data_IF_943662675201
#
_entry.id   IF_943662675201
#
_cell.length_a   1.000
_cell.length_b   1.000
_cell.length_c   1.000
_cell.angle_alpha   90.00
_cell.angle_beta   90.00
_cell.angle_gamma   90.00
#
_symmetry.space_group_name_H-M   'P 1'
#
loop_
_entity.id
_entity.type
_entity.pdbx_description
1 polymer ?
#
# COMPACT_ATOMS: atom_id res chain seq x y z
N UNK A 1 20.04 46.01 -9.82
CA UNK A 1 19.04 46.63 -9.86
C UNK A 1 18.85 47.81 -8.92
N UNK A 2 18.60 48.70 -9.23
CA UNK A 2 18.21 49.75 -8.34
C UNK A 2 16.78 49.73 -7.75
N UNK A 3 17.54 49.50 -6.42
CA UNK A 3 16.42 48.90 -5.14
C UNK A 3 15.71 50.31 -4.17
N UNK A 4 14.61 50.73 -5.40
CA UNK A 4 13.77 52.29 -4.49
C UNK A 4 13.04 52.41 -3.41
N UNK A 5 14.40 52.88 -2.51
CA UNK A 5 14.36 52.82 -0.89
C UNK A 5 13.14 53.91 -0.52
N UNK A 6 12.07 54.39 -1.35
CA UNK A 6 10.97 55.39 -1.14
C UNK A 6 9.26 54.68 -1.54
N UNK A 7 9.33 53.52 -2.19
CA UNK A 7 7.99 53.41 -2.49
C UNK A 7 7.41 52.40 -1.17
N UNK A 8 6.21 53.14 -1.48
CA UNK A 8 5.13 52.70 -0.38
C UNK A 8 4.40 51.37 -0.69
N UNK A 9 4.67 50.09 0.44
CA UNK A 9 3.51 49.16 -0.39
C UNK A 9 2.42 49.02 0.59
N UNK A 10 0.79 48.72 -0.09
CA UNK A 10 -0.18 48.33 0.78
C UNK A 10 -0.27 47.28 0.59
N UNK A 11 -1.75 46.81 1.76
CA UNK A 11 -2.45 45.44 1.20
C UNK A 11 -2.03 44.24 1.77
N UNK A 12 -0.70 44.31 2.75
CA UNK A 12 0.04 43.41 3.24
C UNK A 12 -0.81 43.23 4.88
N UNK A 13 -0.03 42.21 5.27
CA UNK A 13 -1.20 42.52 7.06
C UNK A 13 -1.81 40.85 7.11
N UNK A 14 -2.23 40.33 7.84
CA UNK A 14 -3.14 39.46 8.27
C UNK A 14 -4.39 39.08 7.23
N UNK A 15 -4.81 38.39 6.97
CA UNK A 15 -6.11 38.37 6.19
C UNK A 15 -6.95 36.95 6.48
N UNK A 16 -8.14 37.13 6.68
CA UNK A 16 -8.81 36.34 7.38
C UNK A 16 -9.66 36.04 5.75
N UNK A 17 -9.30 33.82 5.79
CA UNK A 17 -9.75 33.56 4.81
C UNK A 17 -10.97 32.93 4.46
N UNK A 18 -11.79 33.04 3.74
CA UNK A 18 -13.07 32.53 3.33
C UNK A 18 -13.09 31.06 2.89
N UNK A 19 -13.96 30.14 3.00
CA UNK A 19 -13.92 29.22 1.94
C UNK A 19 -13.93 29.42 0.47
N UNK A 20 -13.24 29.23 -0.24
CA UNK A 20 -13.70 29.13 -2.05
C UNK A 20 -12.52 29.57 -2.17
N UNK A 21 -12.55 30.52 -3.08
CA UNK A 21 -11.00 32.17 -3.82
C UNK A 21 -11.78 32.77 -3.14
N UNK A 22 -10.64 33.48 -2.67
CA UNK A 22 -10.08 34.57 -2.14
C UNK A 22 -9.10 35.84 -2.98
N UNK A 23 -9.41 36.71 -3.00
CA UNK A 23 -8.26 37.58 -3.83
C UNK A 23 -8.18 38.68 -2.86
N UNK A 24 -7.16 38.81 -2.75
CA UNK A 24 -6.06 40.49 -2.23
C UNK A 24 -5.53 41.01 -3.03
N UNK A 25 -5.38 42.21 -2.93
CA UNK A 25 -4.83 43.26 -3.82
C UNK A 25 -3.57 43.64 -3.29
N UNK A 26 -2.35 43.78 -3.68
CA UNK A 26 -0.97 44.40 -2.81
C UNK A 26 -0.59 45.42 -3.69
N UNK A 27 -0.60 46.70 -3.44
CA UNK A 27 -0.65 48.23 -4.09
C UNK A 27 0.83 48.48 -3.49
N UNK A 28 1.58 48.97 -4.85
CA UNK A 28 3.11 49.23 -4.60
C UNK A 28 2.96 50.91 -5.25
N UNK A 29 3.15 51.66 -4.49
CA UNK A 29 3.34 53.04 -4.88
C UNK A 29 4.75 53.47 -4.78
N UNK A 30 5.21 53.90 -6.15
CA UNK A 30 6.46 54.78 -6.15
C UNK A 30 6.59 55.97 -5.81
N UNK A 31 7.43 57.09 -5.84
CA UNK A 31 7.48 58.35 -5.19
C UNK A 31 6.98 59.22 -6.38
N UNK A 32 7.04 58.69 -7.25
CA UNK A 32 6.26 59.30 -8.44
C UNK A 32 4.96 59.45 -8.50
N UNK A 33 4.10 58.51 -7.15
CA UNK A 33 3.23 58.12 -7.03
C UNK A 33 2.29 57.19 -8.34
N UNK A 34 3.17 56.37 -9.32
CA UNK A 34 2.79 55.63 -10.23
C UNK A 34 2.22 54.32 -8.91
N UNK A 35 1.42 53.27 -9.49
CA UNK A 35 1.08 52.35 -8.27
C UNK A 35 1.09 51.27 -9.67
N UNK A 36 1.37 49.76 -9.16
CA UNK A 36 1.40 48.61 -9.06
C UNK A 36 0.67 47.77 -8.29
N UNK A 37 -0.28 47.43 -9.02
CA UNK A 37 -1.17 46.40 -7.91
C UNK A 37 -1.03 44.87 -8.70
N UNK A 38 -0.81 43.98 -7.26
CA UNK A 38 -0.35 42.75 -7.59
C UNK A 38 -1.82 41.58 -7.22
N UNK A 39 -2.14 41.08 -7.64
CA UNK A 39 -3.72 40.13 -7.28
C UNK A 39 -3.27 39.04 -6.88
N UNK A 40 -3.22 38.50 -5.60
CA UNK A 40 -3.15 37.34 -4.80
C UNK A 40 -4.86 36.23 -4.81
N UNK A 41 -4.88 35.22 -5.84
CA UNK A 41 -5.90 34.68 -5.59
C UNK A 41 -5.68 33.15 -4.32
N UNK A 42 -5.99 32.98 -3.39
CA UNK A 42 -6.01 32.39 -2.52
C UNK A 42 -7.57 31.24 -2.24
N UNK A 43 -7.20 30.12 -2.48
CA UNK A 43 -8.37 29.19 -2.61
C UNK A 43 -7.72 28.30 -1.23
N UNK A 44 -9.15 28.85 0.05
CA UNK A 44 -9.32 28.02 1.01
C UNK A 44 -10.25 26.55 0.88
N UNK A 45 -9.66 25.66 1.01
CA UNK A 45 -10.89 24.50 1.00
C UNK A 45 -12.30 24.13 2.75
N UNK A 46 -12.83 24.01 2.02
CA UNK A 46 -13.63 24.29 3.75
C UNK A 46 -13.09 23.08 4.51
N UNK A 47 -13.29 23.38 5.83
CA UNK A 47 -13.05 21.86 6.83
C UNK A 47 -14.75 21.25 7.08
N UNK A 48 -15.39 21.54 6.37
CA UNK A 48 -16.79 20.76 6.10
C UNK A 48 -16.54 20.31 5.04
N UNK A 49 -16.01 20.14 4.11
CA UNK A 49 -15.67 18.86 3.21
C UNK A 49 -14.95 17.61 3.95
N UNK A 50 -16.20 16.71 4.69
CA UNK A 50 -16.18 15.66 5.26
C UNK A 50 -14.68 14.78 5.13
N UNK A 51 -13.82 15.10 6.05
CA UNK A 51 -12.54 14.59 6.03
C UNK A 51 -12.78 13.80 6.33
N UNK A 52 -12.53 12.38 5.56
CA UNK A 52 -12.52 11.15 6.06
C UNK A 52 -11.08 10.07 6.85
N UNK A 53 -11.06 9.60 6.99
CA UNK A 53 -9.73 8.89 7.42
C UNK A 53 -9.94 7.73 7.11
N UNK A 54 -10.86 7.32 6.15
CA UNK A 54 -11.15 5.99 5.30
C UNK A 54 -9.63 5.92 4.44
N UNK A 55 -9.06 5.62 4.13
CA UNK A 55 -7.64 5.31 3.08
C UNK A 55 -7.48 3.59 2.96
N UNK A 56 -8.54 2.97 3.04
CA UNK A 56 -8.77 1.33 2.05
C UNK A 56 -9.07 1.30 0.42
N UNK A 57 -8.53 0.53 0.16
CA UNK A 57 -9.21 -0.34 -1.39
C UNK A 57 -10.49 -0.60 -0.95
N UNK A 58 -11.36 -0.52 -1.91
CA UNK A 58 -12.30 -2.05 -2.07
C UNK A 58 -12.01 -2.80 -3.09
N UNK A 59 -11.19 -2.57 -4.03
CA UNK A 59 -10.47 -3.51 -4.40
C UNK A 59 -8.95 -3.31 -4.96
N UNK A 60 -8.22 -3.74 -5.21
CA UNK A 60 -7.01 -3.97 -6.44
C UNK A 60 -6.85 -5.18 -7.11
N UNK A 61 -6.41 -5.28 -7.72
CA UNK A 61 -6.10 -6.24 -9.00
C UNK A 61 -4.80 -5.51 -9.65
N UNK A 62 -4.34 -6.93 -10.15
CA UNK A 62 -3.17 -6.85 -11.35
C UNK A 62 -3.60 -7.36 -12.22
N UNK A 63 -3.21 -6.84 -13.70
CA UNK A 63 -3.14 -7.47 -14.70
C UNK A 63 -2.55 -8.52 -15.30
N UNK A 64 -2.96 -10.18 -15.55
CA UNK A 64 -2.23 -11.02 -16.36
C UNK A 64 -1.96 -12.08 -14.35
N UNK A 65 -2.62 -11.36 -13.52
CA UNK A 65 -1.58 -12.00 -12.16
C UNK A 65 -2.67 -12.12 -10.88
N UNK A 66 -3.27 -13.56 -10.72
CA UNK A 66 -4.33 -13.65 -9.55
C UNK A 66 -3.55 -12.64 -8.29
N UNK A 67 -4.38 -11.96 -7.23
CA UNK A 67 -3.89 -11.84 -6.08
C UNK A 67 -5.17 -12.00 -5.31
N UNK A 68 -5.79 -12.52 -4.20
CA UNK A 68 -6.54 -12.16 -3.27
C UNK A 68 -6.28 -11.37 -2.09
N UNK A 69 -7.03 -10.05 -2.66
CA UNK A 69 -7.11 -9.07 -2.28
C UNK A 69 -7.91 -8.83 -1.02
N UNK A 70 -7.25 -8.35 0.13
CA UNK A 70 -8.03 -7.90 1.43
C UNK A 70 -7.57 -6.34 2.00
N UNK A 71 -7.94 -6.01 1.93
CA UNK A 71 -7.98 -4.40 2.57
C UNK A 71 -7.34 -4.63 3.80
N UNK A 72 -7.28 -4.85 4.51
CA UNK A 72 -6.25 -5.43 5.74
C UNK A 72 -5.08 -6.15 5.67
N UNK A 73 -4.43 -6.89 4.46
CA UNK A 73 -3.40 -7.35 4.01
C UNK A 73 -2.77 -6.13 3.45
N UNK A 74 -1.41 -5.99 3.97
CA UNK A 74 -0.65 -4.40 4.29
C UNK A 74 0.38 -5.43 2.79
N UNK A 75 0.69 -6.38 3.09
CA UNK A 75 2.16 -7.14 2.29
C UNK A 75 1.60 -8.32 1.27
N UNK A 76 1.83 -8.25 -0.20
CA UNK A 76 1.67 -9.13 -1.16
C UNK A 76 2.90 -9.69 -1.81
N UNK A 77 3.53 -10.44 -2.02
CA UNK A 77 4.67 -11.20 -2.57
C UNK A 77 3.76 -11.68 -4.57
N UNK A 78 4.87 -11.42 -5.13
CA UNK A 78 4.38 -11.79 -6.42
C UNK A 78 5.26 -12.35 -7.06
N UNK A 79 5.25 -12.96 -8.00
CA UNK A 79 6.47 -14.02 -9.22
C UNK A 79 6.13 -13.14 -10.40
N UNK A 80 7.09 -12.93 -11.36
CA UNK A 80 6.69 -12.10 -12.07
C UNK A 80 7.26 -13.22 -13.53
N UNK A 81 7.43 -13.02 -14.62
CA UNK A 81 8.62 -13.32 -15.92
C UNK A 81 9.34 -12.35 -15.86
N UNK A 82 9.50 -11.55 -17.23
CA UNK A 82 10.29 -9.97 -17.35
C UNK A 82 9.64 -9.14 -17.20
N UNK A 83 8.49 -9.02 -16.84
CA UNK A 83 8.11 -7.56 -17.39
C UNK A 83 8.77 -6.07 -16.01
N UNK A 84 8.85 -5.20 -16.95
CA UNK A 84 9.39 -4.41 -16.16
C UNK A 84 8.36 -3.37 -15.58
N UNK A 85 7.01 -3.59 -15.79
CA UNK A 85 6.51 -2.35 -14.89
C UNK A 85 4.88 -3.32 -14.69
N UNK A 86 4.18 -3.30 -13.77
CA UNK A 86 2.60 -3.78 -13.75
C UNK A 86 1.47 -3.29 -13.72
N UNK A 87 0.40 -3.39 -14.18
CA UNK A 87 -0.51 -2.57 -14.64
C UNK A 87 -1.45 -3.09 -13.44
N UNK A 88 -1.67 -2.15 -12.67
CA UNK A 88 -2.33 -2.22 -11.13
C UNK A 88 -3.89 -1.50 -11.75
N UNK A 89 -5.21 -2.22 -11.12
CA UNK A 89 -6.30 -1.52 -11.46
C UNK A 89 -7.15 -1.76 -9.90
N UNK A 90 -7.57 -0.46 -9.63
CA UNK A 90 -8.47 -0.37 -8.00
C UNK A 90 -9.58 0.04 -8.00
N UNK A 91 -10.13 0.11 -6.79
CA UNK A 91 -11.22 1.09 -6.45
C UNK A 91 -10.79 1.43 -5.34
N UNK A 92 -10.87 2.57 -4.89
CA UNK A 92 -11.23 3.18 -3.21
C UNK A 92 -12.47 3.19 -3.10
N UNK A 93 -12.16 2.66 -1.34
CA UNK A 93 -13.79 2.89 -0.91
C UNK A 93 -14.54 4.49 -0.41
N UNK A 94 -13.62 5.20 -0.26
CA UNK A 94 -13.67 6.57 -0.17
C UNK A 94 -13.20 7.23 -1.94
N UNK A 95 -14.24 7.56 -2.61
CA UNK A 95 -13.51 8.38 -3.76
C UNK A 95 -13.10 9.64 -3.94
N UNK A 96 -12.80 10.38 -2.27
CA UNK A 96 -11.86 11.25 -2.19
C UNK A 96 -10.62 11.17 -1.67
N UNK A 97 -10.16 9.73 -1.78
CA UNK A 97 -8.90 9.41 -1.63
C UNK A 97 -7.67 9.47 -2.86
N UNK A 98 -6.30 9.79 -2.07
CA UNK A 98 -5.52 9.70 -3.71
C UNK A 98 -4.73 8.39 -3.51
N UNK A 99 -4.41 7.76 -4.25
CA UNK A 99 -3.39 6.52 -4.21
C UNK A 99 -2.53 6.77 -5.44
N UNK A 100 -1.12 6.56 -4.98
CA UNK A 100 0.13 6.73 -5.67
C UNK A 100 0.73 5.74 -5.45
N UNK A 101 1.17 4.44 -6.72
CA UNK A 101 1.98 3.26 -7.39
C UNK A 101 3.56 4.37 -7.19
N UNK A 102 4.38 3.75 -6.38
CA UNK A 102 5.38 3.62 -6.27
C UNK A 102 6.40 2.81 -6.44
N UNK A 103 7.97 2.49 -7.13
CA UNK A 103 8.70 1.81 -7.57
C UNK A 103 8.37 0.16 -8.67
N UNK A 104 6.81 0.80 -9.62
CA UNK A 104 6.60 0.22 -10.71
C UNK A 104 6.97 0.53 -11.79
N UNK A 105 8.64 0.71 -11.69
CA UNK A 105 9.32 0.77 -13.40
C UNK A 105 10.67 -0.11 -12.82
N UNK A 106 11.25 -0.38 -14.15
CA UNK A 106 12.59 -1.14 -14.27
C UNK A 106 12.32 -2.49 -13.48
N UNK A 107 11.26 -3.16 -13.34
CA UNK A 107 11.21 -4.21 -11.99
C UNK A 107 12.28 -5.49 -12.20
N UNK A 108 13.45 -5.66 -11.01
CA UNK A 108 13.76 -6.35 -11.16
C UNK A 108 13.74 -7.67 -9.90
N UNK A 109 14.45 -8.87 -9.60
CA UNK A 109 14.21 -9.75 -8.31
C UNK A 109 14.47 -8.31 -7.47
N UNK A 110 13.47 -9.16 -6.36
CA UNK A 110 13.36 -8.13 -4.99
C UNK A 110 13.13 -6.68 -4.79
N UNK A 111 12.67 -6.70 -6.48
CA UNK A 111 11.77 -5.47 -6.46
C UNK A 111 10.71 -4.72 -5.16
N UNK A 112 10.50 -3.72 -5.12
CA UNK A 112 9.53 -3.33 -3.92
C UNK A 112 8.62 -2.43 -4.94
N UNK A 113 6.93 -2.63 -4.97
CA UNK A 113 6.51 -1.85 -5.17
C UNK A 113 5.57 -1.50 -4.49
N UNK A 114 5.08 -0.10 -3.67
CA UNK A 114 4.73 0.88 -2.61
C UNK A 114 2.92 1.19 -3.02
N UNK A 115 2.01 0.66 -2.80
CA UNK A 115 1.07 1.38 -3.66
C UNK A 115 0.22 2.32 -2.65
N UNK A 116 0.64 3.85 -2.28
CA UNK A 116 0.28 4.14 -0.50
C UNK A 116 -1.31 5.12 -1.20
N UNK A 117 -2.03 5.09 0.03
CA UNK A 117 -3.55 5.56 -0.25
C UNK A 117 -3.47 6.72 0.91
N UNK A 118 -3.97 7.81 0.38
CA UNK A 118 -3.93 8.73 1.46
C UNK A 118 -5.47 9.63 1.29
N UNK A 119 -5.84 9.33 2.69
CA UNK A 119 -6.86 10.22 2.85
C UNK A 119 -7.23 11.59 2.76
N UNK A 120 -8.71 11.69 3.35
CA UNK A 120 -8.91 13.42 3.03
C UNK A 120 -7.88 14.15 4.44
N UNK A 121 -8.16 13.27 5.39
CA UNK A 121 -7.30 14.18 6.82
C UNK A 121 -5.95 13.40 6.37
N UNK A 122 -5.41 13.02 5.86
CA UNK A 122 -4.17 13.06 5.73
C UNK A 122 -3.20 11.69 5.99
N UNK A 123 -4.35 10.78 6.70
CA UNK A 123 -3.89 9.13 6.75
C UNK A 123 -3.60 8.32 5.68
N UNK A 124 -2.87 7.82 5.78
CA UNK A 124 -1.96 7.35 4.93
C UNK A 124 -1.95 5.46 5.25
N UNK A 125 -2.61 4.69 4.37
CA UNK A 125 -2.74 2.95 4.15
C UNK A 125 -1.27 2.55 2.80
N UNK A 126 -0.46 1.54 3.25
CA UNK A 126 0.54 1.01 2.21
C UNK A 126 0.59 -0.24 2.34
N UNK A 127 -0.19 -0.47 0.71
CA UNK A 127 0.16 -2.16 0.58
C UNK A 127 1.21 -2.40 -0.42
N UNK A 128 2.58 -3.42 0.11
CA UNK A 128 3.59 -3.27 0.27
C UNK A 128 3.56 -4.83 -1.29
N UNK A 129 4.55 -4.53 -2.02
CA UNK A 129 4.41 -5.40 -3.21
C UNK A 129 5.65 -6.25 -2.98
N UNK A 130 6.23 -7.40 -2.74
CA UNK A 130 7.42 -7.97 -2.81
C UNK A 130 7.40 -8.43 -4.11
N UNK A 131 8.55 -8.27 -5.04
CA UNK A 131 8.45 -9.04 -6.66
C UNK A 131 9.85 -10.00 -6.59
N UNK A 132 9.47 -10.65 -7.11
CA UNK A 132 10.55 -11.76 -7.79
C UNK A 132 10.39 -12.27 -8.67
N UNK A 133 10.82 -12.19 -9.43
CA UNK A 133 11.41 -12.91 -10.85
C UNK A 133 11.70 -14.36 -11.23
N UNK A 134 10.88 -15.32 -11.80
CA UNK A 134 11.52 -16.76 -12.80
C UNK A 134 12.27 -16.30 -12.91
N UNK A 135 13.66 -17.38 -12.60
CA UNK A 135 14.56 -17.36 -13.46
C UNK A 135 14.45 -17.78 -14.96
N UNK A 136 15.25 -17.33 -15.73
CA UNK A 136 15.16 -18.23 -17.14
C UNK A 136 16.09 -19.21 -17.05
N UNK A 137 15.15 -20.31 -17.49
CA UNK A 137 16.19 -22.08 -17.18
C UNK A 137 16.88 -21.42 -19.13
N UNK A 138 17.62 -21.09 -19.33
CA UNK A 138 18.17 -21.39 -20.77
C UNK A 138 17.99 -22.65 -21.01
N UNK A 139 17.25 -23.13 -21.77
CA UNK A 139 17.64 -24.23 -22.47
C UNK A 139 18.91 -24.56 -23.03
N UNK A 140 19.61 -25.40 -22.90
CA UNK A 140 21.07 -25.37 -23.40
C UNK A 140 20.94 -26.54 -24.21
N UNK A 141 20.04 -26.07 -25.81
CA UNK A 141 19.89 -27.20 -26.29
C UNK A 141 21.87 -27.78 -27.29
N UNK A 142 21.86 -29.09 -26.25
CA UNK A 142 22.68 -30.03 -27.04
C UNK A 142 23.92 -30.13 -26.25
N UNK A 143 23.92 -31.54 -25.77
CA UNK A 143 24.35 -32.72 -25.86
C UNK A 143 23.90 -33.92 -25.63
N UNK A 144 23.73 -34.83 -26.01
CA UNK A 144 23.40 -36.45 -25.41
C UNK A 144 24.67 -37.14 -25.19
N UNK A 145 24.48 -38.23 -23.91
CA UNK A 145 24.74 -38.96 -23.35
C UNK A 145 25.01 -38.95 -22.23
N UNK A 146 24.67 -39.38 -20.85
CA UNK A 146 24.56 -41.28 -20.82
C UNK A 146 23.61 -41.33 -19.85
N UNK A 147 22.86 -42.44 -19.85
CA UNK A 147 21.45 -43.39 -19.02
C UNK A 147 22.09 -43.15 -17.71
N UNK A 148 21.44 -42.99 -15.92
CA UNK A 148 21.60 -43.95 -15.30
C UNK A 148 20.06 -43.92 -14.44
N UNK A 149 19.84 -45.07 -15.01
CA UNK A 149 18.25 -45.71 -14.07
C UNK A 149 18.49 -45.65 -12.56
N UNK A 150 17.75 -44.76 -12.02
CA UNK A 150 17.06 -44.51 -10.38
C UNK A 150 15.93 -44.74 -10.26
N UNK A 151 14.68 -45.66 -10.42
CA UNK A 151 13.95 -46.09 -9.86
C UNK A 151 12.69 -44.47 -9.71
N UNK A 152 11.68 -45.25 -10.39
CA UNK A 152 10.21 -44.65 -10.30
C UNK A 152 9.17 -44.90 -9.17
N UNK A 153 9.88 -43.81 -8.26
CA UNK A 153 9.20 -43.01 -7.29
C UNK A 153 7.96 -42.04 -7.45
N UNK A 154 7.31 -42.38 -7.78
CA UNK A 154 5.33 -41.39 -7.73
C UNK A 154 6.25 -40.41 -6.52
N UNK A 155 6.93 -39.05 -7.32
CA UNK A 155 6.79 -37.73 -6.38
C UNK A 155 5.51 -36.63 -7.17
N UNK A 156 4.96 -36.82 -6.38
CA UNK A 156 3.85 -35.95 -6.90
C UNK A 156 4.56 -34.46 -6.11
N UNK A 157 4.38 -33.73 -7.21
CA UNK A 157 5.16 -31.89 -7.00
C UNK A 157 4.15 -31.34 -7.27
N UNK A 158 3.49 -30.64 -5.95
CA UNK A 158 2.87 -29.90 -5.83
C UNK A 158 3.39 -28.58 -5.75
N UNK A 159 3.04 -27.50 -6.40
CA UNK A 159 3.34 -26.08 -7.00
C UNK A 159 3.34 -25.68 -6.02
N UNK A 160 4.82 -25.64 -5.09
CA UNK A 160 5.14 -24.76 -4.22
C UNK A 160 4.83 -23.98 -3.25
N UNK A 161 3.73 -23.34 -3.23
CA UNK A 161 3.36 -22.43 -1.96
C UNK A 161 2.03 -22.69 -1.47
N UNK A 162 0.90 -23.68 -2.06
CA UNK A 162 -0.28 -24.05 -1.41
C UNK A 162 -0.30 -24.81 -0.38
N UNK A 163 0.68 -25.72 -0.46
CA UNK A 163 0.76 -27.13 0.21
C UNK A 163 1.21 -27.06 0.91
N UNK A 164 2.76 -26.19 1.61
CA UNK A 164 3.14 -25.59 2.83
C UNK A 164 2.54 -25.45 3.76
N UNK A 165 1.30 -24.39 3.54
CA UNK A 165 0.44 -23.61 4.17
C UNK A 165 -0.87 -24.73 4.32
N UNK A 166 -0.81 -25.07 3.87
CA UNK A 166 -2.17 -25.98 4.50
C UNK A 166 -1.71 -27.20 5.12
N UNK A 167 -0.75 -27.74 4.71
CA UNK A 167 0.09 -28.38 6.25
C UNK A 167 0.60 -28.02 7.23
N UNK A 168 0.72 -26.57 7.09
CA UNK A 168 0.62 -25.68 8.71
C UNK A 168 -0.22 -25.89 9.13
N UNK A 169 -1.29 -25.44 8.86
CA UNK A 169 -2.41 -25.20 9.24
C UNK A 169 -3.01 -26.03 9.35
N UNK A 170 -2.53 -27.55 9.19
CA UNK A 170 -3.72 -28.98 9.29
C UNK A 170 -2.80 -29.32 11.06
N UNK A 171 -1.17 -28.87 11.15
CA UNK A 171 -0.73 -29.16 11.88
C UNK A 171 -0.66 -28.37 13.22
N UNK A 172 -0.92 -26.87 13.19
CA UNK A 172 -1.46 -26.23 13.80
C UNK A 172 -2.74 -26.38 14.70
N UNK A 173 -3.80 -26.50 13.64
CA UNK A 173 -5.19 -27.45 14.12
C UNK A 173 -5.22 -28.46 15.18
N UNK A 174 -4.40 -29.43 14.86
CA UNK A 174 -4.27 -30.32 15.67
C UNK A 174 -3.34 -30.43 16.89
N UNK A 175 -2.35 -29.16 16.85
CA UNK A 175 -1.90 -28.66 17.81
C UNK A 175 -2.52 -27.95 19.05
N UNK A 176 -3.74 -26.84 18.36
CA UNK A 176 -4.56 -26.40 19.03
C UNK A 176 -5.82 -27.25 19.84
N UNK A 177 -6.24 -28.25 18.91
CA UNK A 177 -7.39 -28.65 19.94
C UNK A 177 -6.90 -29.50 20.16
N UNK A 178 -5.50 -30.42 20.95
CA UNK A 178 -4.79 -31.04 21.55
C UNK A 178 -4.94 -30.01 23.07
N UNK A 179 -4.52 -28.83 22.97
CA UNK A 179 -4.86 -27.79 23.66
C UNK A 179 -5.25 -27.37 24.33
N UNK A 180 -6.50 -27.45 23.69
CA UNK A 180 -7.76 -27.27 23.95
C UNK A 180 -8.53 -28.74 24.68
N UNK A 181 -8.27 -29.77 24.57
CA UNK A 181 -8.03 -30.70 25.56
C UNK A 181 -7.72 -31.03 26.63
N UNK A 182 -6.43 -30.81 26.99
CA UNK A 182 -6.02 -30.22 27.67
C UNK A 182 -6.39 -29.26 28.81
N UNK A 183 -6.54 -28.50 28.38
CA UNK A 183 -6.72 -27.12 29.04
C UNK A 183 -8.40 -27.53 29.70
N UNK A 184 -9.19 -28.05 29.03
CA UNK A 184 -10.81 -29.13 29.72
C UNK A 184 -10.54 -29.82 30.50
N UNK A 185 -9.61 -30.75 30.29
CA UNK A 185 -9.28 -31.67 31.09
C UNK A 185 -8.67 -31.00 32.41
N UNK A 186 -8.02 -30.05 32.42
CA UNK A 186 -7.43 -29.59 34.05
C UNK A 186 -8.63 -28.63 34.39
N UNK A 187 -9.52 -28.26 33.90
CA UNK A 187 -10.69 -27.30 34.63
C UNK A 187 -11.64 -28.58 34.80
N UNK A 188 -11.42 -29.74 34.50
CA UNK A 188 -12.48 -30.79 34.53
C UNK A 188 -11.70 -31.47 36.16
N UNK A 189 -10.45 -31.68 36.07
CA UNK A 189 -9.52 -31.97 37.45
C UNK A 189 -10.12 -31.15 38.22
N UNK A 190 -9.74 -29.76 38.64
CA UNK A 190 -10.33 -28.66 39.22
C UNK A 190 -11.31 -28.62 40.00
N UNK A 191 -12.28 -28.86 39.12
CA UNK A 191 -13.88 -28.69 39.54
C UNK A 191 -14.34 -29.88 40.27
N UNK A 192 -13.51 -31.16 40.34
CA UNK A 192 -13.95 -31.99 40.64
C UNK A 192 -12.85 -32.34 42.30
N UNK A 193 -11.75 -31.16 42.69
CA UNK A 193 -11.29 -31.24 43.51
C UNK A 193 -12.29 -30.43 44.26
N UNK A 194 -12.83 -29.54 44.02
CA UNK A 194 -13.99 -28.47 44.86
C UNK A 194 -15.34 -29.20 45.02
N UNK A 195 -15.45 -30.57 44.95
CA UNK A 195 -16.63 -31.18 45.19
C UNK A 195 -16.85 -32.19 46.58
N UNK A 196 -15.29 -32.04 47.10
CA UNK A 196 -14.50 -33.06 47.92
C UNK A 196 -14.55 -32.63 49.25
N UNK A 197 -14.51 -31.41 49.27
CA UNK A 197 -14.09 -30.89 50.57
C UNK A 197 -15.83 -30.02 51.17
#
# INVERSE_FOLDING_TARGET
AVEDTKAKVSGLGTKNLKVGVNTFNVVVTAENEETKTYVLKITRLDASNKTSGNNNLKSLAIENYSINFDPEITLYNITIEDETELAFSFEAEDKTTSVIINGNENLKDGSIILVQVTSTDGSKKEYKFNISKNEKIDNIKGNKSNTKKLSNKKLIIYSSISVVSIAVIILCGIKITSIILKKKAMKWKKKKLYYFC
#
